data_IF_576187230004
#
_entry.id   IF_576187230004
#
_cell.length_a   1.000
_cell.length_b   1.000
_cell.length_c   1.000
_cell.angle_alpha   90.00
_cell.angle_beta   90.00
_cell.angle_gamma   90.00
#
_symmetry.space_group_name_H-M   'P 1'
#
loop_
_entity.id
_entity.type
_entity.pdbx_description
1 polymer ?
#
# COMPACT_ATOMS: atom_id res chain seq x y z
N UNK A 1 -12.16 -10.61 7.45
CA UNK A 1 -12.09 -9.93 5.92
C UNK A 1 -11.66 -10.77 4.95
N UNK A 2 -11.99 -10.91 3.83
CA UNK A 2 -12.43 -11.98 2.94
C UNK A 2 -11.60 -11.37 1.64
N UNK A 3 -11.16 -12.30 0.54
CA UNK A 3 -10.01 -11.32 -0.68
C UNK A 3 -11.40 -10.61 -1.29
N UNK A 4 -12.48 -10.42 -1.48
CA UNK A 4 -13.50 -9.90 -1.99
C UNK A 4 -13.91 -8.68 -1.06
N UNK A 5 -13.93 -8.96 -0.01
CA UNK A 5 -13.40 -7.26 0.82
C UNK A 5 -12.70 -6.72 0.84
N UNK A 6 -11.07 -6.97 0.49
CA UNK A 6 -9.75 -6.88 0.45
C UNK A 6 -9.83 -5.46 -1.20
N UNK A 7 -10.48 -6.40 -1.85
CA UNK A 7 -11.02 -5.72 -3.67
C UNK A 7 -11.85 -4.64 -3.56
N UNK A 8 -12.72 -4.86 -2.56
CA UNK A 8 -13.92 -4.02 -2.38
C UNK A 8 -12.97 -2.37 -1.59
N UNK A 9 -12.29 -2.43 -0.99
CA UNK A 9 -11.37 -1.56 -0.11
C UNK A 9 -10.63 -0.77 -0.97
N UNK A 10 -10.06 -1.70 -1.63
CA UNK A 10 -8.86 -1.04 -2.93
C UNK A 10 -9.64 -0.64 -4.32
N UNK A 11 -10.75 -0.58 -4.09
CA UNK A 11 -11.24 -0.13 -5.42
C UNK A 11 -11.92 1.42 -4.31
N UNK A 12 -12.23 1.07 -3.42
CA UNK A 12 -12.85 2.36 -2.93
C UNK A 12 -11.46 3.56 -2.35
N UNK A 13 -10.54 2.91 -2.22
CA UNK A 13 -9.09 3.76 -1.68
C UNK A 13 -8.25 4.15 -2.88
N UNK A 14 -8.73 3.14 -3.91
CA UNK A 14 -8.15 4.06 -5.22
C UNK A 14 -8.90 5.07 -5.73
N UNK A 15 -10.16 4.83 -5.51
CA UNK A 15 -10.99 6.46 -6.23
C UNK A 15 -10.54 7.57 -5.21
N UNK A 16 -10.43 7.32 -3.81
CA UNK A 16 -10.32 8.70 -2.62
C UNK A 16 -9.12 8.84 -3.31
N UNK A 17 -7.57 8.06 -3.72
CA UNK A 17 -6.44 8.55 -3.57
C UNK A 17 -6.55 8.94 -5.21
N UNK A 18 -6.89 8.97 -6.22
CA UNK A 18 -7.68 9.51 -7.37
C UNK A 18 -7.76 11.15 -7.11
N UNK A 19 -8.72 11.39 -6.02
CA UNK A 19 -9.83 12.43 -5.96
C UNK A 19 -8.04 13.25 -4.66
N UNK A 20 -8.21 12.57 -3.67
CA UNK A 20 -6.85 13.45 -3.55
C UNK A 20 -6.06 13.82 -4.23
N UNK A 21 -5.36 13.07 -5.35
CA UNK A 21 -4.33 13.47 -5.73
C UNK A 21 -4.53 14.88 -6.96
N UNK A 22 -5.45 14.59 -7.36
CA UNK A 22 -6.43 15.50 -8.18
C UNK A 22 -6.83 17.07 -7.51
N UNK A 23 -7.26 16.61 -6.15
CA UNK A 23 -6.47 18.06 -5.25
C UNK A 23 -5.83 18.37 -5.36
N UNK A 24 -4.67 17.94 -4.70
CA UNK A 24 -3.37 18.21 -4.80
C UNK A 24 -2.73 19.18 -5.85
N UNK A 25 -3.10 18.71 -6.80
CA UNK A 25 -2.96 19.47 -8.39
C UNK A 25 -3.90 20.86 -8.20
N UNK A 26 -4.95 20.90 -8.11
CA UNK A 26 -5.22 22.15 -7.81
C UNK A 26 -5.31 23.16 -6.44
N UNK A 27 -4.14 22.74 -5.42
CA UNK A 27 -4.48 23.52 -4.31
C UNK A 27 -3.11 23.65 -4.33
N UNK A 28 -2.04 23.00 -4.56
CA UNK A 28 -0.95 23.59 -4.19
C UNK A 28 -0.17 23.64 -5.33
N UNK A 29 -0.74 25.58 -5.63
CA UNK A 29 -0.62 26.33 -6.58
C UNK A 29 0.89 27.13 -6.53
N UNK A 30 1.80 26.98 -5.36
CA UNK A 30 3.19 27.32 -4.96
C UNK A 30 3.94 26.43 -5.70
N UNK A 31 3.39 25.26 -6.49
CA UNK A 31 4.44 24.45 -6.96
C UNK A 31 4.40 24.66 -8.42
N UNK A 32 5.50 23.87 -9.50
CA UNK A 32 5.32 23.97 -10.62
C UNK A 32 4.24 22.85 -11.12
N UNK A 33 3.41 24.01 -12.17
CA UNK A 33 2.40 22.67 -12.64
C UNK A 33 2.80 21.55 -13.30
N UNK A 34 4.12 21.15 -13.74
CA UNK A 34 4.70 20.31 -14.17
C UNK A 34 5.14 18.90 -13.21
N UNK A 35 5.78 19.52 -12.15
CA UNK A 35 5.88 18.82 -11.32
C UNK A 35 4.69 18.60 -10.10
N UNK A 36 3.83 19.19 -9.92
CA UNK A 36 2.56 18.56 -9.67
C UNK A 36 1.54 17.70 -10.44
N UNK A 37 1.60 17.89 -11.67
CA UNK A 37 0.89 16.60 -12.22
C UNK A 37 1.82 15.27 -12.28
N UNK A 38 3.18 15.33 -12.09
CA UNK A 38 4.07 14.11 -11.79
C UNK A 38 4.21 13.71 -10.84
N UNK A 39 3.90 14.34 -9.37
CA UNK A 39 3.65 14.06 -8.09
C UNK A 39 2.09 13.34 -7.93
N UNK A 40 0.75 13.49 -8.22
CA UNK A 40 -0.32 13.26 -8.79
C UNK A 40 -0.19 11.98 -9.31
N UNK A 41 0.49 11.57 -10.33
CA UNK A 41 1.03 10.66 -11.35
C UNK A 41 1.72 9.42 -10.68
N UNK A 42 2.70 10.08 -9.30
CA UNK A 42 3.88 9.03 -8.78
C UNK A 42 2.73 8.72 -7.22
N UNK A 43 1.97 9.51 -6.54
CA UNK A 43 0.86 9.34 -5.53
C UNK A 43 -0.15 8.25 -5.95
N UNK A 44 -0.67 8.09 -7.22
CA UNK A 44 -1.41 7.35 -7.78
C UNK A 44 -0.83 5.42 -8.46
N UNK A 45 0.55 5.83 -8.70
CA UNK A 45 1.11 5.10 -9.20
C UNK A 45 1.51 4.50 -7.71
N UNK A 46 2.13 4.66 -6.81
CA UNK A 46 2.30 4.56 -5.59
C UNK A 46 1.01 3.36 -4.35
N UNK A 47 0.52 4.02 -5.30
CA UNK A 47 -1.09 3.38 -4.56
C UNK A 47 -1.30 2.05 -5.08
N UNK A 48 -1.16 1.66 -6.41
CA UNK A 48 -1.53 0.65 -6.84
C UNK A 48 -0.28 -0.34 -6.90
N UNK A 49 0.50 0.39 -7.22
CA UNK A 49 2.28 -0.63 -6.97
C UNK A 49 2.16 -1.45 -5.83
N UNK A 50 2.24 -0.59 -4.93
CA UNK A 50 2.05 -1.33 -3.35
C UNK A 50 1.16 -2.88 -3.21
N UNK A 51 -0.27 -2.40 -3.53
CA UNK A 51 -1.38 -2.88 -3.50
C UNK A 51 -1.06 -4.33 -4.30
N UNK A 52 -0.39 -4.13 -5.70
CA UNK A 52 -0.02 -5.20 -6.63
C UNK A 52 1.02 -5.89 -6.05
N UNK A 53 2.19 -5.49 -6.08
CA UNK A 53 3.11 -5.80 -5.34
C UNK A 53 2.96 -7.36 -4.28
N UNK A 54 2.20 -6.93 -3.15
CA UNK A 54 1.95 -7.82 -2.26
C UNK A 54 0.80 -9.01 -2.93
N UNK A 55 -0.10 -8.46 -2.98
CA UNK A 55 -1.11 -9.32 -3.76
C UNK A 55 -0.87 -10.23 -4.82
N UNK A 56 -0.02 -10.21 -5.95
CA UNK A 56 0.71 -10.71 -6.52
C UNK A 56 1.75 -11.93 -6.30
N UNK A 57 2.08 -12.05 -5.12
CA UNK A 57 3.22 -12.73 -4.26
C UNK A 57 2.59 -14.18 -4.53
N UNK A 58 3.28 -15.25 -5.09
CA UNK A 58 3.03 -16.65 -4.98
C UNK A 58 2.69 -16.92 -3.81
N UNK A 59 1.63 -17.20 -3.49
CA UNK A 59 0.94 -18.25 -1.92
C UNK A 59 1.64 -19.61 -2.48
N UNK A 60 1.62 -20.04 -3.50
CA UNK A 60 2.47 -21.42 -3.96
C UNK A 60 3.45 -21.39 -3.90
N UNK A 61 3.90 -22.48 -2.97
CA UNK A 61 5.24 -23.08 -2.41
C UNK A 61 5.35 -24.37 -2.83
N UNK A 62 4.57 -24.58 -3.75
CA UNK A 62 4.63 -26.03 -4.36
C UNK A 62 5.73 -25.82 -5.32
N UNK A 63 6.41 -24.71 -6.04
CA UNK A 63 7.36 -24.76 -6.66
C UNK A 63 8.47 -25.21 -6.23
N UNK A 64 8.54 -25.13 -4.42
CA UNK A 64 10.03 -25.59 -3.76
C UNK A 64 9.83 -27.40 -3.97
N UNK A 65 10.95 -27.66 -4.05
CA UNK A 65 11.17 -28.91 -4.23
C UNK A 65 11.13 -30.12 -2.78
N UNK A 66 11.60 -29.25 -2.06
CA UNK A 66 11.59 -30.11 -0.24
C UNK A 66 10.27 -29.61 0.50
N UNK A 67 10.07 -30.14 1.19
CA UNK A 67 8.98 -29.83 2.35
C UNK A 67 9.82 -28.92 3.66
N UNK A 68 10.82 -29.10 4.02
CA UNK A 68 11.50 -27.97 4.56
C UNK A 68 11.72 -26.63 4.16
N UNK A 69 11.69 -26.43 2.52
CA UNK A 69 12.09 -24.98 1.83
C UNK A 69 10.63 -24.74 1.63
N UNK A 70 9.54 -25.72 1.85
CA UNK A 70 8.04 -25.22 1.87
C UNK A 70 7.76 -24.49 2.63
N UNK A 71 8.04 -24.93 3.88
CA UNK A 71 7.81 -24.47 5.36
C UNK A 71 8.09 -23.25 5.84
N UNK A 72 9.67 -23.29 5.11
CA UNK A 72 10.59 -22.05 5.95
C UNK A 72 10.40 -20.83 4.70
N UNK A 73 9.58 -21.51 3.80
CA UNK A 73 9.40 -20.18 2.68
C UNK A 73 7.53 -19.62 3.10
N UNK A 74 7.15 -20.56 3.73
CA UNK A 74 5.61 -19.69 3.80
C UNK A 74 6.12 -19.29 5.29
N UNK A 75 6.76 -19.19 5.94
CA UNK A 75 6.98 -18.53 7.38
C UNK A 75 7.43 -17.37 6.58
N UNK A 76 8.74 -17.15 6.00
CA UNK A 76 9.44 -15.85 5.59
C UNK A 76 8.36 -15.64 4.90
N UNK A 77 7.21 -15.99 4.41
CA UNK A 77 6.20 -14.83 3.67
C UNK A 77 5.29 -14.88 4.04
N UNK A 78 4.84 -15.03 5.72
CA UNK A 78 3.75 -14.97 6.64
C UNK A 78 4.51 -13.54 7.29
N UNK A 79 5.82 -14.05 7.91
CA UNK A 79 6.54 -12.59 8.14
C UNK A 79 6.74 -11.51 7.36
N UNK A 80 7.19 -11.40 6.37
CA UNK A 80 6.87 -10.53 5.49
C UNK A 80 5.80 -9.44 5.13
N UNK A 81 4.59 -10.26 5.14
CA UNK A 81 3.15 -9.87 5.28
C UNK A 81 3.09 -8.82 6.34
N UNK A 82 3.37 -9.27 7.80
CA UNK A 82 3.12 -8.72 9.04
C UNK A 82 4.29 -7.52 9.01
N UNK A 83 5.05 -7.16 7.72
CA UNK A 83 6.40 -6.66 8.04
C UNK A 83 5.27 -5.38 6.89
N UNK A 84 4.66 -5.62 6.22
CA UNK A 84 4.37 -4.89 5.38
C UNK A 84 3.10 -4.51 6.01
N UNK A 85 2.27 -4.68 6.99
CA UNK A 85 1.29 -4.12 7.80
C UNK A 85 1.96 -3.27 8.57
N UNK A 86 2.75 -3.62 9.17
CA UNK A 86 3.43 -2.86 10.35
C UNK A 86 3.87 -1.36 9.66
N UNK A 87 4.63 -1.42 8.62
CA UNK A 87 5.43 -1.02 7.79
C UNK A 87 3.99 0.56 7.09
N UNK A 88 2.80 0.24 7.04
CA UNK A 88 2.32 0.87 6.72
C UNK A 88 1.46 1.96 7.96
N UNK A 89 1.00 0.98 9.00
CA UNK A 89 1.16 2.07 10.29
C UNK A 89 2.48 3.16 10.69
N UNK A 90 3.54 2.37 10.36
CA UNK A 90 4.57 3.06 10.75
C UNK A 90 4.83 4.65 9.10
N UNK A 91 4.10 4.33 8.27
CA UNK A 91 4.15 5.62 6.98
C UNK A 91 3.03 6.36 7.28
N UNK A 92 1.90 6.01 7.82
CA UNK A 92 0.73 6.74 8.54
C UNK A 92 0.83 7.62 9.64
N UNK A 93 1.85 6.85 10.57
CA UNK A 93 2.03 7.93 11.50
C UNK A 93 3.36 8.88 11.16
N UNK A 94 4.03 8.41 9.90
CA UNK A 94 5.25 9.29 9.75
C UNK A 94 4.35 10.82 8.97
N UNK A 95 3.67 10.33 7.94
CA UNK A 95 2.61 11.40 7.62
C UNK A 95 2.15 11.82 8.61
N UNK A 96 1.19 11.45 9.75
CA UNK A 96 0.24 12.96 10.32
C UNK A 96 1.82 13.32 11.18
N UNK A 97 2.48 12.76 11.63
CA UNK A 97 3.28 13.47 12.31
C UNK A 97 3.86 14.28 12.20
N UNK A 98 4.27 14.50 10.56
CA UNK A 98 4.99 15.65 9.82
C UNK A 98 3.82 16.78 10.06
N UNK A 99 3.30 16.44 9.36
CA UNK A 99 1.72 17.08 9.56
C UNK A 99 1.60 18.00 10.68
N UNK A 100 1.30 17.88 11.77
CA UNK A 100 1.55 18.12 13.45
C UNK A 100 2.51 18.54 13.63
N UNK A 101 3.66 17.93 13.50
CA UNK A 101 5.20 18.63 14.23
C UNK A 101 5.28 19.98 13.05
N UNK A 102 5.70 19.35 11.55
CA UNK A 102 6.18 20.45 10.84
C UNK A 102 5.01 21.63 9.76
N UNK A 103 3.80 21.68 10.40
CA UNK A 103 2.70 22.15 9.66
C UNK A 103 3.06 21.59 8.18
N UNK A 104 3.29 20.04 7.47
CA UNK A 104 3.63 20.10 6.53
C UNK A 104 2.37 18.98 5.99
N UNK A 105 1.30 19.94 5.45
CA UNK A 105 0.07 19.36 5.37
C UNK A 105 -0.10 18.54 3.53
N UNK A 106 0.92 19.10 3.06
CA UNK A 106 0.79 18.29 1.41
C UNK A 106 1.16 16.83 1.51
N UNK A 107 1.71 16.45 2.82
CA UNK A 107 2.54 14.90 2.31
C UNK A 107 0.64 14.22 2.84
N UNK A 108 -0.20 14.78 3.32
CA UNK A 108 -1.36 14.11 3.62
C UNK A 108 -2.38 13.62 2.64
N UNK A 109 -2.02 14.33 1.22
CA UNK A 109 -2.28 14.21 0.05
C UNK A 109 -2.17 12.83 -0.49
N UNK A 110 -1.11 12.14 -0.62
CA UNK A 110 -0.37 10.79 -0.45
C UNK A 110 -0.71 10.02 0.85
N UNK A 111 -2.09 10.26 1.94
CA UNK A 111 -2.19 9.39 2.70
C UNK A 111 -3.11 8.22 2.38
N UNK A 112 -3.34 8.05 1.14
CA UNK A 112 -4.27 6.69 0.84
C UNK A 112 -2.77 5.63 0.33
N UNK A 113 -1.81 5.79 -0.19
CA UNK A 113 -0.58 5.20 -0.42
C UNK A 113 -0.25 3.84 0.26
N UNK A 114 0.39 4.49 1.82
CA UNK A 114 0.29 3.44 2.97
C UNK A 114 -0.98 2.27 3.15
N UNK A 115 -2.54 2.60 2.49
CA UNK A 115 -3.75 1.92 2.28
C UNK A 115 -3.33 1.02 1.52
N UNK A 116 -2.78 1.14 0.23
CA UNK A 116 -2.11 0.22 -0.84
C UNK A 116 -1.47 -0.55 -0.18
N UNK A 117 -0.17 -0.57 0.53
CA UNK A 117 0.40 -1.15 0.74
C UNK A 117 -0.50 -2.25 2.15
N UNK A 118 -0.97 -1.76 3.19
CA UNK A 118 -2.02 -2.54 4.24
C UNK A 118 -2.67 -3.62 3.33
N UNK A 119 -3.32 -3.19 2.54
CA UNK A 119 -4.46 -3.75 2.15
C UNK A 119 -3.91 -5.21 0.65
N UNK A 120 -3.10 -4.53 0.45
CA UNK A 120 -1.88 -5.57 -0.26
C UNK A 120 -1.27 -6.75 0.30
N UNK A 121 -0.41 -6.18 1.47
CA UNK A 121 -0.03 -6.98 2.73
C UNK A 121 -0.87 -8.34 3.34
N UNK A 122 -2.26 -7.48 3.64
CA UNK A 122 -2.80 -8.32 4.34
C UNK A 122 -3.86 -9.54 3.43
N UNK A 123 -3.83 -9.09 2.17
CA UNK A 123 -4.13 -9.88 1.12
C UNK A 123 -3.67 -11.08 1.22
N UNK A 124 -1.82 -10.95 0.96
CA UNK A 124 -1.17 -11.86 0.79
C UNK A 124 -1.15 -12.69 2.10
N UNK A 125 -1.17 -11.92 3.33
CA UNK A 125 -1.65 -13.33 4.64
C UNK A 125 -3.27 -13.63 4.47
N UNK A 126 -4.32 -12.80 5.05
CA UNK A 126 -5.65 -14.10 4.21
C UNK A 126 -4.81 -15.43 2.94
N UNK A 127 -4.47 -15.36 2.23
CA UNK A 127 -4.11 -16.08 1.42
C UNK A 127 -3.08 -17.35 2.18
N UNK A 128 -1.96 -17.33 2.37
CA UNK A 128 -1.57 -18.08 3.35
C UNK A 128 -2.06 -18.34 4.33
N UNK A 129 -3.24 -17.89 5.22
CA UNK A 129 -3.44 -18.59 5.92
C UNK A 129 -4.72 -19.79 5.69
N UNK A 130 -5.18 -19.72 4.32
CA UNK A 130 -6.24 -20.41 3.85
C UNK A 130 -5.80 -21.52 3.13
N UNK A 131 -4.43 -21.78 2.97
CA UNK A 131 -4.01 -22.99 2.55
C UNK A 131 -3.30 -23.87 3.78
#
# INVERSE_FOLDING_TARGET
>A
MNQTDINKYYKLFGYLNLTLSILFIIVSREIELTERIIAGVVINMGYHMFYIFFSSISKDSSRMNNNFNKNVGGIMLKLFSIFGILGSFIIIYVFISKAISLNEYLGLFAICIPFGLLLGSYSLWIGLSNE
#
